data_IF_899548915040
#
_entry.id   IF_899548915040
#
_cell.length_a   1.000
_cell.length_b   1.000
_cell.length_c   1.000
_cell.angle_alpha   90.00
_cell.angle_beta   90.00
_cell.angle_gamma   90.00
#
_symmetry.space_group_name_H-M   'P 1'
#
loop_
_entity.id
_entity.type
_entity.pdbx_description
1 polymer ?
#
# COMPACT_ATOMS: atom_id res chain seq x y z
N UNK A 1 -4.10 22.06 1.80
CA UNK A 1 -4.60 21.33 1.05
C UNK A 1 -4.71 19.93 1.72
N UNK A 2 -5.62 19.81 3.46
CA UNK A 2 -5.93 18.69 4.03
C UNK A 2 -6.55 17.43 2.93
N UNK A 3 -6.50 17.42 1.80
CA UNK A 3 -6.72 16.19 1.03
C UNK A 3 -5.56 15.92 0.38
N UNK A 4 -4.60 16.41 0.25
CA UNK A 4 -3.26 16.20 -0.35
C UNK A 4 -2.88 15.20 0.46
N UNK A 5 -2.54 14.98 1.70
CA UNK A 5 -2.51 13.59 2.52
C UNK A 5 -2.98 12.20 2.20
N UNK A 6 -4.09 12.57 2.00
CA UNK A 6 -4.81 11.17 1.23
C UNK A 6 -4.29 10.77 -0.86
N UNK A 7 -4.37 12.28 -1.55
CA UNK A 7 -3.88 12.11 -2.82
C UNK A 7 -2.36 11.78 -3.32
N UNK A 8 -1.74 12.33 -2.44
CA UNK A 8 -0.36 11.69 -2.69
C UNK A 8 0.03 10.25 -2.44
N UNK A 9 0.03 9.74 -1.42
CA UNK A 9 -0.18 8.06 -1.44
C UNK A 9 -0.53 7.42 -2.83
N UNK A 10 -2.56 8.19 -2.67
CA UNK A 10 -2.74 7.46 -4.20
C UNK A 10 -2.28 7.45 -5.35
N UNK A 11 -1.47 8.71 -5.83
CA UNK A 11 -0.92 8.94 -6.87
C UNK A 11 0.79 8.10 -6.48
N UNK A 12 1.19 7.75 -6.07
CA UNK A 12 2.14 6.98 -5.45
C UNK A 12 2.26 5.93 -5.62
N UNK A 13 0.58 4.58 -4.74
CA UNK A 13 0.41 3.46 -5.11
C UNK A 13 0.32 3.28 -6.99
N UNK A 14 -0.74 4.27 -7.61
CA UNK A 14 -0.95 4.21 -8.69
C UNK A 14 0.45 4.19 -9.72
N UNK A 15 1.36 5.07 -9.46
CA UNK A 15 2.75 4.85 -9.96
C UNK A 15 3.61 4.20 -9.52
N UNK A 16 3.64 3.65 -8.37
CA UNK A 16 4.17 2.24 -8.22
C UNK A 16 3.68 0.54 -9.05
N UNK A 17 2.50 0.30 -9.17
CA UNK A 17 2.41 -0.78 -10.20
C UNK A 17 3.04 -0.85 -11.50
N UNK A 18 3.23 -0.28 -12.12
CA UNK A 18 3.40 -0.69 -13.42
C UNK A 18 4.95 -1.01 -13.01
N UNK A 19 5.79 0.11 -12.01
CA UNK A 19 7.50 -0.52 -11.82
C UNK A 19 7.56 -1.44 -11.28
N UNK A 20 6.56 -1.75 -10.01
CA UNK A 20 6.73 -3.23 -9.59
C UNK A 20 6.40 -4.69 -10.69
N UNK A 21 5.04 -4.27 -11.44
CA UNK A 21 4.89 -4.97 -12.18
C UNK A 21 6.52 -5.32 -13.14
N UNK A 22 6.79 -3.94 -13.60
CA UNK A 22 8.38 -4.37 -14.67
C UNK A 22 9.28 -5.42 -14.04
N UNK A 23 9.59 -4.58 -12.61
CA UNK A 23 10.39 -5.39 -11.61
C UNK A 23 10.24 -6.92 -11.49
N UNK A 24 9.31 -7.35 -11.37
CA UNK A 24 8.83 -9.21 -11.26
C UNK A 24 8.66 -9.45 -12.84
N UNK A 25 8.82 -8.96 -13.42
CA UNK A 25 8.97 -9.13 -15.15
C UNK A 25 10.47 -9.04 -15.65
N UNK A 26 11.72 -8.42 -14.86
CA UNK A 26 12.14 -8.38 -15.12
C UNK A 26 13.62 -9.47 -15.70
N UNK A 27 14.18 -9.68 -16.66
CA UNK A 27 15.10 -11.02 -16.94
C UNK A 27 16.69 -10.76 -15.90
N UNK A 28 16.95 -9.14 -15.85
CA UNK A 28 18.21 -9.52 -14.90
C UNK A 28 17.75 -8.83 -13.56
N UNK A 29 19.44 -9.59 -12.98
CA UNK A 29 19.01 -9.10 -11.57
C UNK A 29 19.17 -7.36 -11.43
N UNK A 30 20.21 -6.82 -11.81
CA UNK A 30 20.33 -5.27 -11.78
C UNK A 30 19.36 -4.39 -12.32
N UNK A 31 17.98 -5.06 -13.30
CA UNK A 31 16.81 -4.38 -13.89
C UNK A 31 16.09 -4.56 -12.95
N UNK A 32 15.98 -5.96 -12.27
CA UNK A 32 14.52 -6.05 -11.08
C UNK A 32 15.48 -5.03 -9.81
N UNK A 33 16.38 -4.82 -9.63
CA UNK A 33 16.99 -4.18 -8.38
C UNK A 33 16.71 -2.88 -8.89
N UNK A 34 16.71 -1.99 -9.93
CA UNK A 34 16.15 -0.78 -10.24
C UNK A 34 14.81 -0.33 -10.16
N UNK A 35 14.52 -1.25 -10.89
CA UNK A 35 12.68 -1.41 -10.75
C UNK A 35 12.26 -1.45 -9.44
N UNK A 36 12.85 -2.24 -8.59
CA UNK A 36 12.07 -2.56 -7.06
C UNK A 36 12.79 -1.07 -6.65
N UNK A 37 13.58 -0.49 -6.78
CA UNK A 37 14.23 0.83 -5.50
C UNK A 37 12.91 1.97 -5.76
N UNK A 38 12.81 2.55 -6.60
CA UNK A 38 11.83 3.30 -7.25
C UNK A 38 10.27 2.80 -6.55
N UNK A 39 9.43 2.23 -6.68
CA UNK A 39 8.05 1.74 -6.56
C UNK A 39 8.45 1.44 -5.08
N UNK A 40 9.52 1.10 -4.56
CA UNK A 40 9.60 0.89 -3.02
C UNK A 40 9.57 2.03 -2.16
N UNK A 41 10.46 2.84 -2.82
CA UNK A 41 10.10 4.65 -2.01
C UNK A 41 8.97 4.96 -2.26
N UNK A 42 7.94 4.97 -3.65
CA UNK A 42 6.58 5.51 -3.59
C UNK A 42 5.85 4.81 -2.58
N UNK A 43 5.77 3.20 -2.57
CA UNK A 43 5.11 2.60 -2.04
C UNK A 43 5.36 2.68 -0.20
N UNK A 44 5.99 3.28 0.40
CA UNK A 44 6.47 4.11 1.40
C UNK A 44 6.16 5.26 1.82
N UNK A 45 6.03 6.08 0.64
CA UNK A 45 5.15 7.55 0.76
C UNK A 45 3.88 7.67 1.94
N UNK A 46 3.23 6.13 2.08
CA UNK A 46 1.64 6.65 2.54
C UNK A 46 2.26 6.90 3.96
N UNK A 47 3.38 6.58 4.73
CA UNK A 47 3.33 6.17 6.02
C UNK A 47 3.40 7.72 6.88
N UNK A 48 4.07 8.88 6.11
CA UNK A 48 4.12 10.31 6.91
C UNK A 48 2.81 10.65 6.78
N UNK A 49 2.21 11.01 5.54
CA UNK A 49 0.97 11.69 5.42
C UNK A 49 -0.47 11.11 5.99
N UNK A 50 -0.09 9.04 5.79
CA UNK A 50 -2.05 8.69 6.75
C UNK A 50 -1.70 9.10 7.99
N UNK A 51 -0.37 8.45 8.49
CA UNK A 51 -0.29 8.64 10.44
C UNK A 51 -0.68 10.26 10.59
N UNK A 52 -0.18 10.71 9.96
CA UNK A 52 -0.10 12.51 10.00
C UNK A 52 -1.75 13.11 10.21
N UNK A 53 -2.23 12.66 8.78
CA UNK A 53 -3.92 12.64 9.01
C UNK A 53 -4.40 11.97 10.10
N UNK A 54 -4.39 11.11 10.46
CA UNK A 54 -4.82 10.05 11.13
C UNK A 54 -5.39 10.85 13.00
N UNK A 55 -3.83 11.70 13.03
CA UNK A 55 -4.09 12.26 14.37
C UNK A 55 -4.41 13.53 14.26
N UNK A 56 -4.79 14.06 13.00
CA UNK A 56 -5.81 15.09 13.03
C UNK A 56 -7.43 14.94 12.76
N UNK A 57 -7.84 13.57 13.04
CA UNK A 57 -9.27 13.00 13.15
C UNK A 57 -9.93 12.60 14.12
N UNK A 58 -8.89 13.12 15.25
CA UNK A 58 -9.26 13.10 16.53
C UNK A 58 -8.73 14.42 17.55
N UNK A 59 -9.13 14.31 18.66
CA UNK A 59 -8.75 15.87 19.40
C UNK A 59 -7.49 15.68 19.92
N UNK A 60 -6.81 16.44 20.23
CA UNK A 60 -5.40 16.62 21.10
C UNK A 60 -5.12 15.01 21.64
N UNK A 61 -5.85 15.40 22.85
CA UNK A 61 -5.24 14.21 23.90
C UNK A 61 -5.87 12.80 23.64
N UNK A 62 -6.42 12.07 22.44
CA UNK A 62 -6.49 11.05 21.80
C UNK A 62 -5.05 10.83 20.84
N UNK A 63 -5.15 12.01 20.20
CA UNK A 63 -3.78 11.50 19.12
C UNK A 63 -2.86 10.20 19.33
N UNK A 64 -2.57 10.17 20.66
CA UNK A 64 -1.64 8.95 20.89
C UNK A 64 -2.24 7.33 20.85
N UNK A 65 -3.41 7.45 20.84
CA UNK A 65 -4.30 6.63 20.93
C UNK A 65 -4.81 6.07 19.76
N UNK A 66 -4.87 6.71 19.05
CA UNK A 66 -5.62 7.03 17.00
C UNK A 66 -4.34 6.45 16.37
N UNK A 67 -3.67 7.04 16.40
CA UNK A 67 -2.13 6.83 15.88
C UNK A 67 -2.12 5.36 16.14
N UNK A 68 -1.52 4.41 17.51
CA UNK A 68 -1.52 3.27 18.13
C UNK A 68 -2.89 2.53 17.61
N UNK A 69 -3.73 2.44 17.50
CA UNK A 69 -5.07 1.48 17.10
C UNK A 69 -4.59 1.88 15.53
N UNK A 70 -4.68 2.74 15.12
CA UNK A 70 -4.54 2.48 13.58
C UNK A 70 -3.39 1.85 13.18
N UNK A 71 -1.88 1.87 13.32
CA UNK A 71 -1.04 1.01 13.27
C UNK A 71 -0.93 -0.39 13.78
N UNK A 72 -1.57 -0.41 15.21
CA UNK A 72 -2.10 -1.75 15.38
C UNK A 72 -3.25 -2.42 14.28
N UNK A 73 -3.81 -2.37 13.83
CA UNK A 73 -4.73 -2.71 12.71
C UNK A 73 -4.04 -2.65 11.27
N UNK A 74 -3.46 -1.43 10.83
CA UNK A 74 -2.67 -1.56 10.02
C UNK A 74 -1.63 -3.04 9.69
N UNK A 75 -0.87 -2.93 10.43
CA UNK A 75 0.29 -3.96 11.15
C UNK A 75 -0.79 -5.50 11.27
N UNK A 76 -1.73 -5.30 11.65
CA UNK A 76 -2.22 -6.86 12.11
C UNK A 76 -3.17 -7.38 10.70
N UNK A 77 -3.41 -6.40 10.16
CA UNK A 77 -4.21 -7.03 8.60
C UNK A 77 -3.03 -7.06 7.60
N UNK A 78 -2.17 -5.73 7.91
CA UNK A 78 -1.21 -5.57 6.48
C UNK A 78 -0.16 -6.86 6.39
N UNK A 79 0.59 -7.18 7.76
CA UNK A 79 1.17 -7.82 7.94
C UNK A 79 1.08 -9.41 7.87
N UNK A 80 -0.09 -9.91 9.15
CA UNK A 80 -0.76 -10.53 9.14
C UNK A 80 -1.61 -11.68 8.35
N UNK A 81 -2.66 -10.74 7.95
CA UNK A 81 -3.36 -11.07 7.07
C UNK A 81 -3.07 -11.15 5.08
N UNK A 82 -2.59 -9.79 4.96
CA UNK A 82 -1.82 -9.77 3.52
C UNK A 82 -0.30 -10.79 3.27
N UNK A 83 0.24 -11.39 4.16
CA UNK A 83 1.22 -12.36 3.93
C UNK A 83 0.78 -13.77 3.73
N UNK A 84 -0.29 -13.94 4.56
CA UNK A 84 -1.35 -15.62 4.32
C UNK A 84 -1.96 -15.44 3.07
N UNK A 85 -2.64 -14.13 2.64
CA UNK A 85 -3.37 -14.26 1.43
C UNK A 85 -2.49 -14.25 0.25
N UNK A 86 -1.12 -13.23 0.39
CA UNK A 86 -0.39 -13.69 -0.76
C UNK A 86 0.45 -15.05 -1.12
N UNK A 87 0.41 -15.89 0.18
CA UNK A 87 1.10 -17.25 0.30
C UNK A 87 0.15 -18.13 -0.13
N UNK A 88 -1.12 -18.07 0.40
CA UNK A 88 -2.42 -18.84 -0.21
C UNK A 88 -2.67 -18.56 -1.56
N UNK A 89 -2.43 -17.54 -2.22
CA UNK A 89 -2.59 -17.30 -3.75
C UNK A 89 -1.70 -17.96 -4.27
N UNK A 90 -0.05 -18.03 -4.08
CA UNK A 90 0.50 -18.39 -4.83
C UNK A 90 0.80 -19.79 -4.79
N UNK A 91 -0.13 -20.96 -3.52
CA UNK A 91 -0.35 -22.42 -3.40
C UNK A 91 -1.34 -22.59 -4.26
N UNK A 92 -2.64 -21.49 -4.32
CA UNK A 92 -3.44 -21.79 -5.31
C UNK A 92 -3.45 -21.49 -7.00
N UNK A 93 -2.31 -20.90 -7.24
CA UNK A 93 -1.65 -20.86 -8.66
C UNK A 93 -0.80 -21.56 -8.94
N UNK A 94 0.11 -22.48 -8.12
CA UNK A 94 0.96 -23.68 -8.07
C UNK A 94 0.22 -24.34 -9.36
N UNK A 95 -0.72 -25.37 -9.49
CA UNK A 95 -1.23 -26.08 -10.04
C UNK A 95 -1.24 -26.00 -11.48
N UNK A 96 -1.26 -24.39 -12.00
CA UNK A 96 -1.64 -23.74 -13.64
C UNK A 96 -0.14 -23.15 -13.70
N UNK A 97 0.97 -22.78 -12.97
CA UNK A 97 1.94 -21.84 -13.04
C UNK A 97 3.23 -22.39 -12.32
N UNK A 98 2.98 -23.54 -11.87
CA UNK A 98 4.31 -24.48 -11.29
C UNK A 98 5.73 -23.05 -11.08
N UNK A 99 6.57 -23.24 -10.93
CA UNK A 99 7.88 -22.60 -10.56
C UNK A 99 7.26 -20.69 -10.24
N UNK A 100 6.36 -20.63 -11.58
CA UNK A 100 6.13 -19.11 -12.31
C UNK A 100 4.70 -18.32 -11.19
N UNK A 101 4.15 -19.81 -10.41
CA UNK A 101 3.38 -19.02 -9.30
C UNK A 101 3.36 -18.30 -8.40
N UNK A 102 4.49 -18.18 -7.61
CA UNK A 102 4.71 -16.76 -7.17
C UNK A 102 5.16 -15.41 -7.87
N UNK A 103 5.36 -15.51 -8.71
CA UNK A 103 5.41 -14.28 -9.52
C UNK A 103 4.27 -13.87 -10.37
N UNK A 104 3.56 -14.70 -10.63
CA UNK A 104 1.76 -14.23 -10.78
C UNK A 104 1.12 -13.96 -9.88
N UNK A 105 1.42 -14.28 -8.74
CA UNK A 105 0.61 -13.69 -7.17
C UNK A 105 1.08 -13.02 -6.76
N UNK A 106 2.57 -12.41 -7.15
CA UNK A 106 2.82 -10.84 -6.59
C UNK A 106 2.66 -9.87 -7.66
N UNK A 107 2.21 -10.35 -8.84
CA UNK A 107 1.59 -9.36 -9.90
C UNK A 107 0.10 -9.55 -9.08
N UNK A 108 -0.65 -10.10 -9.04
CA UNK A 108 -2.33 -10.18 -8.99
C UNK A 108 -2.25 -9.01 -7.55
N UNK A 109 -1.41 -9.36 -6.87
CA UNK A 109 -1.23 -8.56 -5.56
C UNK A 109 -1.03 -7.12 -5.83
N UNK A 110 -0.52 -6.40 -6.72
CA UNK A 110 -0.74 -5.11 -7.25
C UNK A 110 -1.65 -4.54 -7.55
N UNK A 111 -3.33 -5.11 -7.85
CA UNK A 111 -5.12 -4.85 -7.40
C UNK A 111 -4.78 -4.53 -6.42
N UNK A 112 -4.68 -5.07 -5.41
CA UNK A 112 -4.30 -4.50 -4.04
C UNK A 112 -3.72 -3.14 -3.48
N UNK A 113 -2.84 -2.59 -4.38
CA UNK A 113 -2.22 -1.29 -4.34
C UNK A 113 -3.47 -0.31 -5.34
N UNK A 114 -3.97 -1.07 -6.56
CA UNK A 114 -4.92 -0.24 -6.83
C UNK A 114 -6.20 0.12 -6.31
N UNK A 115 -6.56 -0.64 -5.37
CA UNK A 115 -7.78 -0.47 -4.55
C UNK A 115 -7.54 0.19 -3.63
N UNK A 116 -5.99 0.22 -2.54
CA UNK A 116 -5.69 1.35 -1.88
C UNK A 116 -5.89 2.80 -2.59
N UNK A 117 -5.05 3.00 -3.62
CA UNK A 117 -5.49 3.89 -4.24
C UNK A 117 -6.34 4.75 -4.42
N UNK A 118 -7.17 3.74 -4.90
CA UNK A 118 -8.65 4.37 -5.16
C UNK A 118 -9.09 4.64 -3.82
N UNK A 119 -9.19 4.06 -2.57
CA UNK A 119 -9.73 4.29 -1.26
C UNK A 119 -8.86 5.56 -0.56
N UNK A 120 -7.51 5.71 -0.83
CA UNK A 120 -7.26 7.01 -0.32
C UNK A 120 -7.47 8.36 -1.51
N UNK A 121 -7.73 8.05 -2.70
CA UNK A 121 -8.35 9.14 -3.73
C UNK A 121 -9.66 10.09 -2.64
N UNK A 122 -10.60 8.75 -2.90
CA UNK A 122 -12.16 9.02 -2.34
C UNK A 122 -11.74 9.56 -0.90
N UNK A 123 -10.84 9.24 0.01
CA UNK A 123 -10.73 9.67 1.27
C UNK A 123 -10.42 10.87 1.59
N UNK A 124 -10.18 11.69 0.19
CA UNK A 124 -9.65 12.78 0.17
C UNK A 124 -10.93 14.09 0.34
N UNK A 125 -12.10 13.57 0.41
CA UNK A 125 -12.90 14.57 0.60
C UNK A 125 -13.69 14.30 2.09
N UNK A 126 -13.56 13.53 2.63
CA UNK A 126 -14.18 13.23 4.26
C UNK A 126 -12.75 13.38 5.20
N UNK A 127 -11.79 13.42 4.74
CA UNK A 127 -10.55 13.83 5.40
C UNK A 127 -10.32 15.54 5.55
N UNK A 128 -11.58 15.91 4.61
CA UNK A 128 -10.98 17.92 4.76
C UNK A 128 -12.20 17.97 5.22
N UNK A 129 -13.07 17.83 5.76
CA UNK A 129 -14.57 17.64 6.37
C UNK A 129 -14.18 17.49 7.99
N UNK A 130 -13.76 16.31 8.04
CA UNK A 130 -13.33 15.76 9.36
C UNK A 130 -11.97 16.06 9.83
N UNK A 131 -11.78 17.27 9.20
CA UNK A 131 -9.89 17.64 10.58
C UNK A 131 -10.17 18.74 11.63
N UNK A 132 -9.69 18.20 12.64
CA UNK A 132 -9.55 18.60 13.74
C UNK A 132 -8.09 19.33 14.15
N UNK A 133 -8.20 20.61 14.39
CA UNK A 133 -6.43 21.08 14.49
C UNK A 133 -5.92 20.69 15.93
#
# INVERSE_FOLDING_TARGET
DKGAYARLPAIAFVLAVPLFAGGVMSSTVTGAFLFFVVPQALAYIWLGPVISAVQHLVPAHMRATASASFLLINNLIGLGVGIYVLGGLADALEPHFGVEALRYSMLFSLVCYLIAALLMWLAAKPLREEWVD
#
